data_IF_255114088382
#
_entry.id   IF_255114088382
#
_cell.length_a   1.000
_cell.length_b   1.000
_cell.length_c   1.000
_cell.angle_alpha   90.00
_cell.angle_beta   90.00
_cell.angle_gamma   90.00
#
_symmetry.space_group_name_H-M   'P 1'
#
loop_
_entity.id
_entity.type
_entity.pdbx_description
1 polymer ?
#
# COMPACT_ATOMS: atom_id res chain seq x y z
N UNK A 1 -18.47 32.36 -15.66
CA UNK A 1 -18.61 32.33 -14.04
C UNK A 1 -19.72 31.19 -13.73
N UNK A 2 -19.80 30.09 -13.62
CA UNK A 2 -21.06 29.45 -13.34
C UNK A 2 -20.97 29.27 -12.05
N UNK A 3 -21.95 29.70 -10.88
CA UNK A 3 -22.48 29.45 -9.70
C UNK A 3 -22.13 27.49 -9.26
N UNK A 4 -21.41 27.44 -8.25
CA UNK A 4 -21.32 25.75 -8.15
C UNK A 4 -22.82 25.75 -6.52
N UNK A 5 -23.51 25.70 -7.08
CA UNK A 5 -24.90 26.11 -6.40
C UNK A 5 -24.61 24.57 -4.95
N UNK A 6 -24.25 24.76 -4.00
CA UNK A 6 -24.08 23.51 -3.31
C UNK A 6 -25.36 22.64 -2.97
N UNK A 7 -25.48 21.21 -2.65
CA UNK A 7 -26.15 20.75 -2.34
C UNK A 7 -27.02 21.29 -0.81
N UNK A 8 -26.60 21.54 -0.16
CA UNK A 8 -26.64 22.43 0.92
C UNK A 8 -27.57 24.10 0.84
N UNK A 9 -27.26 24.27 -0.13
CA UNK A 9 -27.99 25.73 -1.21
C UNK A 9 -29.52 25.46 -1.87
N UNK A 10 -29.31 24.42 -2.03
CA UNK A 10 -30.68 23.41 -2.75
C UNK A 10 -31.63 23.04 -1.57
N UNK A 11 -31.13 22.65 -0.68
CA UNK A 11 -31.73 22.00 0.75
C UNK A 11 -32.73 23.62 1.42
N UNK A 12 -31.61 24.74 1.27
CA UNK A 12 -31.89 25.59 1.98
C UNK A 12 -33.22 26.94 1.65
N UNK A 13 -32.85 26.07 0.46
CA UNK A 13 -33.76 26.74 -1.06
C UNK A 13 -35.08 26.06 -0.74
N UNK A 14 -35.42 24.51 -1.31
CA UNK A 14 -36.72 23.91 -1.20
C UNK A 14 -36.87 24.14 0.91
N UNK A 15 -36.55 23.88 1.17
CA UNK A 15 -36.69 24.26 2.81
C UNK A 15 -37.68 25.98 3.26
N UNK A 16 -37.25 26.69 2.15
CA UNK A 16 -37.41 28.40 2.05
C UNK A 16 -38.74 28.49 1.42
N UNK A 17 -38.68 27.78 0.31
CA UNK A 17 -39.67 27.85 -0.98
C UNK A 17 -40.77 27.26 -0.29
N UNK A 18 -41.07 26.09 0.53
CA UNK A 18 -41.97 25.41 1.43
C UNK A 18 -43.07 25.92 2.10
N UNK A 19 -42.29 27.39 2.35
CA UNK A 19 -43.31 28.53 3.03
C UNK A 19 -44.44 29.93 2.42
N UNK A 20 -44.56 29.26 1.20
CA UNK A 20 -44.94 30.27 0.54
C UNK A 20 -45.96 29.95 -0.73
N UNK A 21 -46.34 28.85 -0.81
CA UNK A 21 -47.29 28.19 -1.43
C UNK A 21 -48.25 26.78 -0.64
N UNK A 22 -49.65 27.54 -0.64
CA UNK A 22 -50.67 26.82 0.20
C UNK A 22 -51.57 25.57 -0.64
N UNK A 23 -50.91 25.03 -1.36
CA UNK A 23 -51.98 23.73 -2.05
C UNK A 23 -50.52 22.80 -1.15
N UNK A 24 -51.29 21.70 -0.23
CA UNK A 24 -50.47 21.39 0.85
C UNK A 24 -50.46 19.77 0.53
N UNK A 25 -51.37 19.17 -0.27
CA UNK A 25 -51.42 17.90 -0.38
C UNK A 25 -50.26 17.29 -1.10
N UNK A 26 -50.32 17.24 -2.53
CA UNK A 26 -49.49 17.22 -3.47
C UNK A 26 -47.65 17.40 -3.60
N UNK A 27 -47.88 18.75 -2.56
CA UNK A 27 -46.34 18.97 -2.79
C UNK A 27 -45.97 18.63 -1.45
N UNK A 28 -46.72 17.90 -0.11
CA UNK A 28 -45.95 16.89 0.66
C UNK A 28 -45.86 16.08 0.29
N UNK A 29 -46.54 15.29 -0.56
CA UNK A 29 -45.85 14.40 -0.96
C UNK A 29 -45.02 13.84 -1.80
N UNK A 30 -44.72 15.30 -3.18
CA UNK A 30 -43.64 15.53 -3.50
C UNK A 30 -42.17 15.41 -2.63
N UNK A 31 -42.55 16.37 -1.67
CA UNK A 31 -41.54 16.69 -1.12
C UNK A 31 -41.09 15.37 0.01
N UNK A 32 -42.08 14.35 0.42
CA UNK A 32 -41.44 13.30 0.95
C UNK A 32 -40.60 12.35 0.16
N UNK A 33 -41.37 12.16 -1.33
CA UNK A 33 -40.50 11.63 -2.32
C UNK A 33 -39.34 11.83 -2.88
N UNK A 34 -38.82 13.31 -2.87
CA UNK A 34 -38.00 14.15 -2.71
C UNK A 34 -36.74 13.74 -1.74
N UNK A 35 -37.37 14.07 -0.24
CA UNK A 35 -36.25 13.73 0.82
C UNK A 35 -36.00 11.74 0.67
N UNK A 36 -36.61 10.80 0.52
CA UNK A 36 -36.42 9.80 -0.08
C UNK A 36 -35.30 9.36 -0.83
N UNK A 37 -35.89 10.45 -2.00
CA UNK A 37 -34.39 10.00 -3.27
C UNK A 37 -33.31 11.00 -2.63
N UNK A 38 -33.16 11.93 -1.93
CA UNK A 38 -32.15 12.26 -1.88
C UNK A 38 -31.00 11.52 -1.06
N UNK A 39 -31.93 10.77 0.54
CA UNK A 39 -31.29 9.86 1.39
C UNK A 39 -30.51 8.81 0.67
N UNK A 40 -31.36 8.35 -0.52
CA UNK A 40 -31.12 7.10 -1.49
C UNK A 40 -29.82 7.38 -2.12
N UNK A 41 -29.85 8.76 -2.81
CA UNK A 41 -28.24 9.33 -3.70
C UNK A 41 -27.20 9.07 -2.55
N UNK A 42 -27.35 10.13 -1.30
CA UNK A 42 -26.69 10.25 -0.19
C UNK A 42 -26.29 8.76 0.09
N UNK A 43 -26.77 7.68 0.45
CA UNK A 43 -26.28 6.79 0.76
C UNK A 43 -25.67 5.75 -0.39
N UNK A 44 -26.11 5.96 -1.59
CA UNK A 44 -25.25 5.67 -3.23
C UNK A 44 -23.79 6.37 -2.75
N UNK A 45 -23.59 7.23 -2.53
CA UNK A 45 -22.54 8.20 -2.73
C UNK A 45 -21.61 7.83 -1.14
N UNK A 46 -21.76 7.39 -0.36
CA UNK A 46 -20.87 7.27 0.91
C UNK A 46 -20.40 5.93 0.66
N UNK A 47 -21.30 4.79 0.21
CA UNK A 47 -20.91 3.63 -0.24
C UNK A 47 -19.97 3.32 -1.34
N UNK A 48 -20.04 3.96 -2.62
CA UNK A 48 -19.05 4.34 -3.32
C UNK A 48 -17.92 5.20 -2.85
N UNK A 49 -18.16 5.87 -1.79
CA UNK A 49 -17.08 6.70 -1.12
C UNK A 49 -16.17 5.58 -0.31
N UNK A 50 -16.56 4.89 0.45
CA UNK A 50 -15.91 3.48 1.04
C UNK A 50 -15.63 2.49 0.39
N UNK A 51 -16.18 2.22 -1.07
CA UNK A 51 -15.60 1.33 -2.26
C UNK A 51 -14.26 1.95 -3.10
N UNK A 52 -14.36 2.87 -2.39
CA UNK A 52 -13.33 4.24 -3.38
C UNK A 52 -11.83 3.88 -2.41
N UNK A 53 -12.05 4.00 -0.91
CA UNK A 53 -11.03 4.18 -0.40
C UNK A 53 -10.64 2.59 -0.10
N UNK A 54 -11.52 1.36 0.04
CA UNK A 54 -11.01 0.34 -0.07
C UNK A 54 -10.28 0.30 -1.25
N UNK A 55 -10.52 0.27 -2.51
CA UNK A 55 -9.89 0.02 -3.53
C UNK A 55 -8.22 1.10 -3.75
N UNK A 56 -8.29 2.39 -3.15
CA UNK A 56 -7.10 2.79 -3.03
C UNK A 56 -6.35 2.19 -2.05
N UNK A 57 -6.70 1.63 -0.63
CA UNK A 57 -5.62 0.54 -0.15
C UNK A 57 -5.78 -0.60 -0.41
N UNK A 58 -6.23 -1.16 -1.62
CA UNK A 58 -5.71 -2.73 -2.12
C UNK A 58 -4.86 -2.20 -3.18
N UNK A 59 -4.90 -0.77 -4.07
CA UNK A 59 -4.13 -0.66 -4.31
C UNK A 59 -2.90 0.01 -4.12
N UNK A 60 -2.47 0.29 -2.81
CA UNK A 60 -1.13 0.73 -2.27
C UNK A 60 -0.21 -0.42 -1.63
N UNK A 61 -1.53 -1.82 -1.36
CA UNK A 61 -0.81 -3.04 -0.85
C UNK A 61 -0.19 -3.35 -2.23
N UNK A 62 -0.82 -3.57 -3.20
CA UNK A 62 -0.37 -4.32 -4.42
C UNK A 62 0.76 -3.99 -4.45
N UNK A 63 1.17 -2.56 -4.47
CA UNK A 63 2.23 -1.74 -5.30
C UNK A 63 3.59 -2.23 -3.91
N UNK A 64 3.07 -1.98 -3.06
CA UNK A 64 4.19 -2.14 -1.77
C UNK A 64 4.27 -3.81 -1.78
N UNK A 65 3.64 -5.00 -1.96
CA UNK A 65 3.95 -5.87 -2.21
C UNK A 65 4.69 -6.53 -3.84
N UNK A 66 4.36 -5.87 -5.07
CA UNK A 66 5.24 -5.46 -6.11
C UNK A 66 6.35 -5.32 -5.53
N UNK A 67 6.63 -4.10 -5.47
CA UNK A 67 8.27 -3.55 -4.71
C UNK A 67 9.11 -4.41 -3.73
N UNK A 68 8.39 -5.18 -2.77
CA UNK A 68 8.74 -6.05 -1.76
C UNK A 68 9.51 -7.34 -2.80
N UNK A 69 8.41 -7.99 -3.85
CA UNK A 69 8.89 -9.21 -4.52
C UNK A 69 9.77 -8.79 -5.52
N UNK A 70 9.90 -7.46 -6.42
CA UNK A 70 10.76 -7.31 -6.76
C UNK A 70 12.61 -7.01 -6.34
N UNK A 71 12.56 -6.79 -4.88
CA UNK A 71 13.55 -5.96 -4.34
C UNK A 71 14.15 -7.57 -3.58
N UNK A 72 13.33 -8.26 -3.53
CA UNK A 72 13.95 -10.00 -2.46
C UNK A 72 14.53 -10.73 -3.45
N UNK A 73 15.32 -11.94 -3.56
CA UNK A 73 15.49 -13.06 -3.52
C UNK A 73 14.30 -13.86 -3.19
N UNK A 74 13.84 -14.94 -4.17
CA UNK A 74 12.37 -15.87 -4.05
C UNK A 74 12.94 -16.81 -2.59
N UNK A 75 14.31 -17.36 -2.81
CA UNK A 75 14.38 -18.89 -2.21
C UNK A 75 14.77 -18.47 -0.95
N UNK A 76 15.49 -16.99 -0.37
CA UNK A 76 16.18 -16.84 1.15
C UNK A 76 15.21 -15.34 1.54
N UNK A 77 14.32 -14.66 0.82
CA UNK A 77 14.03 -13.55 1.53
C UNK A 77 14.54 -12.55 1.46
N UNK A 78 16.21 -12.55 1.30
CA UNK A 78 17.16 -11.22 1.30
C UNK A 78 16.68 -10.36 0.10
N UNK A 79 18.16 -9.37 0.09
CA UNK A 79 17.65 -8.25 -0.63
C UNK A 79 18.87 -9.23 -2.18
N UNK A 80 18.15 -9.34 -3.41
CA UNK A 80 18.29 -9.50 -4.39
C UNK A 80 19.49 -8.77 -4.95
N UNK A 81 19.96 -9.37 -5.78
CA UNK A 81 21.26 -8.50 -6.11
C UNK A 81 21.42 -7.05 -6.33
N UNK A 82 20.23 -6.74 -7.58
CA UNK A 82 19.85 -5.32 -7.99
C UNK A 82 19.64 -4.73 -6.63
N UNK A 83 18.93 -4.62 -5.60
CA UNK A 83 18.65 -4.00 -4.53
C UNK A 83 19.99 -3.90 -3.74
N UNK A 84 20.36 -4.49 -3.44
CA UNK A 84 21.80 -4.63 -3.09
C UNK A 84 22.81 -3.27 -4.05
N UNK A 85 23.15 -3.53 -5.13
CA UNK A 85 23.60 -2.86 -5.65
C UNK A 85 23.01 -1.08 -5.45
N UNK A 86 21.92 -1.09 -5.53
CA UNK A 86 21.03 0.06 -5.21
C UNK A 86 21.71 0.78 -4.07
N UNK A 87 21.25 -0.51 -3.12
CA UNK A 87 21.47 0.00 -1.52
C UNK A 87 23.28 0.96 -1.26
N UNK A 88 24.02 -0.40 -1.76
CA UNK A 88 25.44 -0.15 -1.51
C UNK A 88 26.12 0.78 -2.11
N UNK A 89 25.26 1.48 -3.63
CA UNK A 89 25.56 2.95 -4.16
C UNK A 89 25.22 4.25 -3.17
N UNK A 90 24.30 4.06 -2.40
CA UNK A 90 23.11 5.19 -1.38
C UNK A 90 24.34 5.13 0.01
N UNK A 91 24.71 3.73 0.04
CA UNK A 91 25.20 3.48 1.73
C UNK A 91 26.71 4.34 1.26
N UNK A 92 27.77 4.35 0.47
CA UNK A 92 29.11 4.47 -0.43
C UNK A 92 28.60 6.24 -0.47
N UNK A 93 28.21 6.71 -1.56
CA UNK A 93 27.80 8.20 -1.36
C UNK A 93 27.45 9.05 0.33
N UNK A 94 27.23 8.49 0.86
CA UNK A 94 26.47 8.47 2.34
C UNK A 94 28.04 9.03 3.28
N UNK A 95 28.62 7.69 3.28
CA UNK A 95 30.04 7.57 3.58
C UNK A 95 30.81 8.55 3.35
N UNK A 96 31.15 8.88 1.90
CA UNK A 96 31.65 9.91 1.21
C UNK A 96 31.73 11.21 2.10
N UNK A 97 30.23 11.44 1.80
CA UNK A 97 30.19 12.78 2.42
C UNK A 97 30.15 13.04 4.05
N UNK A 98 29.56 11.89 4.59
CA UNK A 98 29.63 12.33 6.41
C UNK A 98 31.06 11.88 6.43
N UNK A 99 31.93 11.07 6.05
CA UNK A 99 33.22 10.79 6.32
C UNK A 99 33.00 9.93 7.02
N UNK A 100 31.67 9.11 8.53
CA UNK A 100 31.66 8.11 8.49
C UNK A 100 31.90 6.40 7.81
N UNK A 101 32.51 5.73 8.59
CA UNK A 101 33.41 4.30 7.87
C UNK A 101 32.19 3.46 7.72
N UNK A 102 32.38 2.84 6.21
CA UNK A 102 31.03 2.36 5.50
C UNK A 102 31.80 0.96 5.39
N UNK A 103 31.48 -0.47 6.02
CA UNK A 103 31.92 -1.76 6.49
C UNK A 103 30.90 -2.76 4.71
N UNK A 104 30.97 -3.72 4.26
CA UNK A 104 31.27 -4.93 3.44
C UNK A 104 31.21 -6.26 3.54
N UNK A 105 30.28 -7.20 3.93
CA UNK A 105 30.75 -8.68 3.59
C UNK A 105 30.21 -9.24 2.86
N UNK A 106 30.97 -9.89 2.44
CA UNK A 106 30.64 -11.13 1.64
C UNK A 106 30.66 -12.57 2.44
N UNK A 107 29.93 -13.13 1.90
CA UNK A 107 29.79 -14.39 2.81
C UNK A 107 29.31 -15.53 1.79
N UNK A 108 30.12 -16.70 1.59
CA UNK A 108 30.13 -17.95 0.98
C UNK A 108 30.01 -18.94 1.61
N UNK A 109 28.91 -20.11 1.51
CA UNK A 109 28.36 -21.32 1.84
C UNK A 109 29.91 -22.42 1.63
N UNK A 110 30.36 -22.59 2.64
CA UNK A 110 31.37 -23.55 2.43
C UNK A 110 30.51 -25.48 2.31
N UNK A 111 31.17 -25.92 1.06
CA UNK A 111 30.41 -27.02 0.48
C UNK A 111 29.30 -27.29 0.30
N UNK A 112 28.41 -26.31 0.03
CA UNK A 112 26.85 -26.58 -0.62
C UNK A 112 26.70 -27.17 -1.45
N UNK A 113 27.66 -27.30 -2.60
CA UNK A 113 27.79 -28.30 -4.22
C UNK A 113 27.80 -29.92 -3.27
N UNK A 114 28.42 -30.42 -2.35
CA UNK A 114 28.70 -31.67 -1.61
C UNK A 114 27.60 -31.97 -1.20
N UNK A 115 26.65 -30.84 -0.75
CA UNK A 115 25.08 -31.37 0.33
C UNK A 115 24.22 -31.26 -0.98
N UNK A 116 24.42 -30.39 -2.09
CA UNK A 116 23.54 -30.71 -3.12
C UNK A 116 23.54 -32.11 -4.07
N UNK A 117 25.08 -32.42 -3.88
CA UNK A 117 25.43 -33.36 -4.65
C UNK A 117 25.12 -34.79 -3.85
N UNK A 118 25.03 -34.75 -2.64
CA UNK A 118 24.57 -35.83 -1.59
C UNK A 118 22.66 -35.90 -1.26
N UNK A 119 22.09 -34.41 -1.02
CA UNK A 119 21.06 -35.01 -0.72
C UNK A 119 19.95 -34.26 -1.73
N UNK A 120 20.52 -33.32 -3.29
CA UNK A 120 19.58 -33.06 -4.09
C UNK A 120 19.57 -31.13 -3.48
N UNK A 121 19.35 -30.85 -4.43
CA UNK A 121 19.01 -29.24 -4.68
C UNK A 121 18.15 -28.94 -3.51
N UNK A 122 16.64 -29.61 -3.26
CA UNK A 122 16.40 -28.99 -2.17
C UNK A 122 16.74 -29.02 -0.61
N UNK A 123 17.66 -29.63 -0.54
CA UNK A 123 18.84 -29.83 0.79
C UNK A 123 19.77 -28.19 0.51
N UNK A 124 19.94 -28.20 -0.39
CA UNK A 124 20.44 -26.72 -0.29
C UNK A 124 20.04 -25.68 -0.62
N UNK A 125 18.51 -26.00 -1.02
CA UNK A 125 17.80 -24.80 -0.98
C UNK A 125 17.29 -24.74 0.48
N UNK A 126 17.47 -25.66 1.52
CA UNK A 126 17.45 -25.47 2.55
C UNK A 126 18.17 -24.71 3.70
N UNK A 127 19.76 -25.12 3.42
CA UNK A 127 21.07 -24.82 3.84
C UNK A 127 20.89 -22.75 3.54
N UNK A 128 20.43 -22.70 2.26
CA UNK A 128 20.28 -21.17 1.93
C UNK A 128 19.38 -20.58 2.79
N UNK A 129 18.04 -20.85 2.84
CA UNK A 129 17.22 -20.34 3.90
C UNK A 129 17.78 -20.48 5.05
N UNK A 130 18.23 -20.97 5.78
CA UNK A 130 18.59 -21.40 7.36
C UNK A 130 19.56 -20.31 7.54
N UNK A 131 20.76 -20.19 6.47
CA UNK A 131 21.77 -18.72 6.74
C UNK A 131 20.83 -17.81 6.35
N UNK A 132 20.16 -17.29 5.64
CA UNK A 132 19.47 -16.34 5.50
C UNK A 132 19.06 -15.88 6.63
N UNK A 133 18.27 -16.71 7.20
CA UNK A 133 17.58 -16.96 8.43
C UNK A 133 18.68 -16.46 9.38
N UNK A 134 19.44 -16.79 10.10
CA UNK A 134 21.13 -16.40 10.85
C UNK A 134 21.30 -15.33 10.59
N UNK A 135 21.64 -14.70 9.34
CA UNK A 135 21.90 -13.71 8.69
C UNK A 135 20.96 -12.22 9.50
N UNK A 136 19.54 -12.13 8.69
CA UNK A 136 18.75 -11.51 9.42
C UNK A 136 18.47 -11.69 11.14
N UNK A 137 19.04 -12.68 11.58
CA UNK A 137 18.59 -12.81 13.33
C UNK A 137 19.89 -11.98 13.84
N UNK A 138 21.63 -12.04 13.39
CA UNK A 138 22.14 -11.57 13.86
C UNK A 138 22.84 -10.31 13.04
N UNK A 139 22.35 -9.62 12.53
CA UNK A 139 22.24 -8.11 12.08
C UNK A 139 21.52 -6.82 12.50
N UNK A 140 21.96 -5.51 12.66
CA UNK A 140 21.50 -5.07 13.14
C UNK A 140 19.74 -3.98 12.42
N UNK A 141 18.94 -3.43 12.83
CA UNK A 141 18.11 -2.80 12.15
C UNK A 141 18.46 -1.95 11.02
N UNK A 142 19.65 -1.34 11.00
CA UNK A 142 19.93 -0.55 10.07
C UNK A 142 20.69 -1.30 9.27
N UNK A 143 21.69 -2.13 9.55
CA UNK A 143 22.38 -3.13 8.43
C UNK A 143 21.27 -3.82 6.72
N UNK A 144 21.68 -4.11 6.07
CA UNK A 144 21.08 -4.28 4.88
C UNK A 144 21.74 -5.63 4.65
N UNK A 145 20.38 -6.53 4.27
CA UNK A 145 20.33 -8.39 3.73
C UNK A 145 19.64 -8.65 3.13
#
# INVERSE_FOLDING_TARGET
MRRKTSIKSLFQFVTKFSKEHRDQKEYRQRSVYWLKQMKLIRQKEEKKEITREEADLLRSRLVAAKEWLASRDYLTGLYNRRELDRQFQEAFFHSQRTKEPLSFLLIDIDGLKKENDRFGHQAGDKVLQKTAKVIKENIRKEDMA
#
